data_IF_683894774860
#
_entry.id   IF_683894774860
#
_cell.length_a   1.000
_cell.length_b   1.000
_cell.length_c   1.000
_cell.angle_alpha   90.00
_cell.angle_beta   90.00
_cell.angle_gamma   90.00
#
_symmetry.space_group_name_H-M   'P 1'
#
loop_
_entity.id
_entity.type
_entity.pdbx_description
1 polymer ?
#
# COMPACT_ATOMS: atom_id res chain seq x y z
N UNK A 1 16.79 1.13 33.14
CA UNK A 1 15.54 1.60 31.81
C UNK A 1 16.71 0.27 30.88
N UNK A 2 16.43 -1.27 30.63
CA UNK A 2 17.16 -1.23 29.32
C UNK A 2 16.17 -0.95 27.99
N UNK A 3 16.75 -0.57 27.27
CA UNK A 3 16.24 -0.66 26.00
C UNK A 3 16.05 -2.09 25.33
N UNK A 4 14.66 -2.70 25.14
CA UNK A 4 15.09 -3.79 23.98
C UNK A 4 15.51 -3.33 22.70
N UNK A 5 16.88 -3.51 22.38
CA UNK A 5 17.04 -3.36 21.00
C UNK A 5 16.48 -4.70 20.52
N UNK A 6 15.87 -4.93 19.26
CA UNK A 6 15.48 -5.90 18.37
C UNK A 6 16.21 -6.20 17.78
N UNK A 7 16.85 -7.67 17.85
CA UNK A 7 18.12 -8.46 17.61
C UNK A 7 18.01 -7.56 15.40
N UNK A 8 18.98 -7.24 15.21
CA UNK A 8 19.04 -6.94 13.62
C UNK A 8 18.54 -8.62 13.36
N UNK A 9 17.71 -8.88 12.26
CA UNK A 9 17.58 -9.96 11.80
C UNK A 9 18.23 -9.71 10.80
N UNK A 10 18.39 -10.96 10.30
CA UNK A 10 19.03 -11.06 8.91
C UNK A 10 18.07 -11.37 8.09
N UNK A 11 18.05 -10.76 6.58
CA UNK A 11 16.99 -11.52 5.64
C UNK A 11 17.67 -12.64 4.73
N UNK A 12 16.74 -13.56 4.75
CA UNK A 12 16.91 -14.97 4.09
C UNK A 12 17.19 -14.60 2.50
N UNK A 13 17.18 -13.63 1.89
CA UNK A 13 17.27 -12.90 0.79
C UNK A 13 17.26 -11.48 0.54
N UNK A 14 18.23 -10.82 -0.19
CA UNK A 14 17.92 -9.72 -0.45
C UNK A 14 18.57 -9.29 -2.37
N UNK A 15 17.46 -8.94 -2.88
CA UNK A 15 17.51 -9.08 -4.27
C UNK A 15 17.53 -7.46 -5.08
N UNK A 16 18.10 -7.07 -5.62
CA UNK A 16 18.35 -5.69 -6.33
C UNK A 16 16.88 -5.19 -6.95
N UNK A 17 16.20 -4.96 -7.01
CA UNK A 17 15.09 -4.44 -7.96
C UNK A 17 15.25 -3.12 -8.88
N UNK A 18 15.92 -2.00 -8.03
CA UNK A 18 16.19 -1.00 -8.65
C UNK A 18 17.29 -0.19 -8.23
N UNK A 19 18.09 -0.07 -9.09
CA UNK A 19 19.41 0.63 -8.90
C UNK A 19 19.55 1.89 -8.85
N UNK A 20 19.60 2.46 -7.84
CA UNK A 20 19.99 4.29 -7.26
C UNK A 20 18.67 4.44 -6.34
N UNK A 21 17.98 3.24 -6.11
CA UNK A 21 16.71 3.15 -5.31
C UNK A 21 15.56 3.67 -5.99
N UNK A 22 14.44 3.37 -5.09
CA UNK A 22 12.93 3.77 -5.81
C UNK A 22 12.53 4.75 -5.02
N UNK A 23 11.48 5.30 -6.32
CA UNK A 23 10.25 6.27 -5.61
C UNK A 23 9.15 5.77 -5.38
N UNK A 24 8.57 4.65 -5.92
CA UNK A 24 7.41 4.34 -5.25
C UNK A 24 7.42 2.45 -5.57
N UNK A 25 6.63 1.83 -4.54
CA UNK A 25 6.54 0.63 -5.30
C UNK A 25 5.97 -0.23 -4.38
N UNK A 26 5.45 -1.15 -4.80
CA UNK A 26 4.04 -2.23 -3.96
C UNK A 26 4.25 -3.93 -4.40
N UNK A 27 4.30 -4.20 -3.19
CA UNK A 27 4.17 -5.59 -3.22
C UNK A 27 2.74 -6.10 -3.08
N UNK A 28 2.92 -7.56 -4.09
CA UNK A 28 1.10 -7.85 -3.96
C UNK A 28 0.99 -8.80 -2.54
N UNK A 29 -0.44 -8.81 -1.83
CA UNK A 29 -0.70 -9.62 -0.60
C UNK A 29 0.06 -10.51 -0.43
N UNK A 30 -0.22 -11.49 -1.73
CA UNK A 30 0.96 -13.09 -1.58
C UNK A 30 2.22 -13.43 -1.76
N UNK A 31 2.79 -11.78 -1.73
CA UNK A 31 4.52 -11.88 -2.01
C UNK A 31 5.03 -12.16 -3.43
N UNK A 32 3.91 -12.43 -4.22
CA UNK A 32 4.54 -13.12 -5.71
C UNK A 32 5.11 -11.88 -6.41
N UNK A 33 4.55 -11.20 -6.53
CA UNK A 33 4.73 -9.97 -7.66
C UNK A 33 5.23 -8.48 -7.05
N UNK A 34 5.88 -7.67 -7.49
CA UNK A 34 6.55 -6.56 -7.16
C UNK A 34 6.85 -6.09 -8.02
N UNK A 35 6.49 -4.63 -8.07
CA UNK A 35 6.78 -3.15 -8.61
C UNK A 35 7.05 -2.29 -8.05
N UNK A 36 8.18 -1.94 -9.24
CA UNK A 36 9.06 -0.74 -8.50
C UNK A 36 9.47 0.15 -9.72
N UNK A 37 9.40 1.66 -9.18
CA UNK A 37 9.25 2.98 -10.04
C UNK A 37 10.73 3.26 -9.44
N UNK A 38 11.31 2.94 -10.51
CA UNK A 38 12.95 3.21 -10.25
C UNK A 38 13.53 4.38 -10.66
N UNK A 39 14.65 5.48 -10.04
CA UNK A 39 15.47 6.63 -10.36
C UNK A 39 15.47 6.59 -11.98
N UNK A 40 16.01 5.73 -12.42
CA UNK A 40 15.91 5.40 -14.06
C UNK A 40 14.86 5.43 -14.68
N UNK A 41 13.75 6.30 -14.13
CA UNK A 41 12.99 6.91 -15.34
C UNK A 41 12.05 5.21 -15.62
N UNK A 42 11.29 4.57 -15.20
CA UNK A 42 10.61 3.02 -15.60
C UNK A 42 10.03 2.73 -14.37
N UNK A 43 9.19 1.93 -14.52
CA UNK A 43 8.15 0.98 -13.91
C UNK A 43 9.14 -0.78 -14.21
N UNK A 44 9.30 -1.28 -13.12
CA UNK A 44 9.33 -2.54 -13.38
C UNK A 44 8.87 -3.41 -12.44
N UNK A 45 8.20 -4.66 -13.59
CA UNK A 45 7.49 -5.73 -12.54
C UNK A 45 8.50 -6.60 -12.85
N UNK A 46 8.44 -7.30 -11.26
CA UNK A 46 9.32 -8.81 -11.00
C UNK A 46 8.36 -9.33 -10.17
N UNK A 47 8.75 -11.15 -10.88
CA UNK A 47 8.15 -11.96 -10.13
C UNK A 47 9.31 -12.26 -8.98
N UNK A 48 8.91 -12.92 -8.01
CA UNK A 48 9.49 -13.41 -6.45
C UNK A 48 10.34 -14.04 -6.93
N UNK A 49 11.96 -14.20 -6.65
CA UNK A 49 13.07 -14.87 -6.71
C UNK A 49 13.49 -15.00 -8.40
N UNK A 50 12.89 -13.94 -9.53
CA UNK A 50 13.52 -14.13 -10.91
C UNK A 50 14.74 -13.04 -10.85
N UNK A 51 15.57 -13.12 -11.75
CA UNK A 51 16.81 -12.63 -11.59
C UNK A 51 16.78 -11.09 -12.36
N UNK A 52 15.35 -11.11 -13.46
CA UNK A 52 14.93 -10.38 -14.47
C UNK A 52 13.87 -9.25 -13.93
N UNK A 53 13.38 -8.44 -14.41
CA UNK A 53 12.25 -7.75 -14.53
C UNK A 53 11.25 -8.91 -16.07
N UNK A 54 10.20 -9.14 -15.79
CA UNK A 54 9.05 -9.45 -16.01
C UNK A 54 8.74 -8.69 -16.87
N UNK A 55 8.69 -7.49 -16.58
CA UNK A 55 7.90 -6.68 -17.63
C UNK A 55 8.76 -4.72 -17.14
N UNK A 56 8.66 -3.64 -18.31
CA UNK A 56 9.57 -2.78 -18.18
C UNK A 56 8.31 -1.56 -18.74
N UNK A 57 7.75 -0.93 -17.66
CA UNK A 57 7.03 0.47 -18.71
C UNK A 57 7.26 1.67 -18.31
N UNK A 58 6.79 2.63 -18.94
CA UNK A 58 6.65 3.73 -19.15
C UNK A 58 5.56 4.44 -19.23
N UNK A 59 5.17 5.67 -18.05
CA UNK A 59 4.12 6.60 -18.45
C UNK A 59 3.85 7.33 -19.55
N UNK A 60 4.96 7.81 -19.78
CA UNK A 60 5.50 8.59 -21.15
C UNK A 60 6.70 8.40 -22.16
N UNK A 61 6.70 8.56 -23.20
CA UNK A 61 7.92 8.44 -23.85
C UNK A 61 9.05 8.99 -22.97
N UNK A 62 9.89 9.66 -24.47
CA UNK A 62 11.43 9.86 -23.87
C UNK A 62 11.11 11.28 -22.95
N UNK A 63 10.71 11.35 -21.46
CA UNK A 63 10.53 12.07 -20.21
C UNK A 63 10.71 11.56 -19.48
N UNK A 64 10.65 12.60 -18.92
CA UNK A 64 10.95 12.59 -16.77
C UNK A 64 9.47 11.44 -16.71
N UNK A 65 9.87 10.23 -16.45
CA UNK A 65 8.14 9.66 -15.98
C UNK A 65 8.31 9.28 -14.27
N UNK A 66 8.32 10.33 -13.37
CA UNK A 66 8.37 10.09 -11.85
C UNK A 66 7.15 9.83 -11.45
N UNK A 67 6.91 8.54 -11.93
CA UNK A 67 5.57 7.94 -11.01
C UNK A 67 6.10 7.65 -9.38
N UNK A 68 4.93 8.34 -9.18
CA UNK A 68 4.99 8.36 -7.46
C UNK A 68 4.10 7.57 -6.60
N UNK A 69 2.72 7.10 -7.52
CA UNK A 69 2.41 5.89 -6.61
C UNK A 69 1.95 4.77 -7.23
N UNK A 70 2.21 3.20 -7.15
CA UNK A 70 1.34 2.12 -7.75
C UNK A 70 1.14 1.03 -6.87
N UNK A 71 -0.03 0.08 -7.32
CA UNK A 71 -0.84 -0.54 -6.77
C UNK A 71 -1.14 -1.74 -7.63
N UNK A 72 -1.09 -3.03 -6.65
CA UNK A 72 -1.30 -4.34 -7.27
C UNK A 72 -2.61 -4.70 -6.97
N UNK A 73 -3.16 -5.61 -7.89
CA UNK A 73 -4.89 -5.78 -7.60
C UNK A 73 -4.12 -7.24 -7.00
N UNK A 74 -5.55 -7.34 -6.25
CA UNK A 74 -5.13 -9.00 -5.17
C UNK A 74 -5.15 -10.06 -6.20
N UNK A 75 -5.45 -10.01 -7.36
CA UNK A 75 -5.38 -11.54 -8.13
C UNK A 75 -3.80 -11.58 -8.93
N UNK A 76 -3.24 -10.59 -8.85
CA UNK A 76 -2.04 -10.04 -9.43
C UNK A 76 -2.11 -10.23 -10.70
N UNK A 77 -3.21 -9.82 -11.47
CA UNK A 77 -3.32 -9.09 -12.53
C UNK A 77 -2.88 -8.40 -13.44
N UNK A 78 -3.02 -7.04 -12.55
CA UNK A 78 -3.78 -5.75 -13.40
C UNK A 78 -2.60 -5.16 -11.68
N UNK A 79 -1.58 -3.41 -12.33
CA UNK A 79 -1.06 -2.67 -11.93
C UNK A 79 -1.15 -1.76 -12.33
N UNK A 80 -2.03 -0.44 -11.65
CA UNK A 80 -2.42 0.80 -11.55
C UNK A 80 -0.93 1.64 -11.34
N UNK A 81 -0.62 2.45 -12.04
CA UNK A 81 0.53 3.47 -11.75
C UNK A 81 0.01 4.81 -11.73
N UNK A 82 0.53 5.87 -11.23
CA UNK A 82 0.33 7.34 -11.12
C UNK A 82 1.64 8.16 -11.30
N UNK A 83 1.17 9.09 -12.14
CA UNK A 83 2.00 10.38 -11.60
C UNK A 83 1.39 11.37 -10.78
N UNK A 84 1.83 12.69 -11.17
CA UNK A 84 0.56 14.10 -10.45
C UNK A 84 -0.61 14.20 -11.07
N UNK A 85 -0.61 13.91 -12.36
CA UNK A 85 -1.67 14.22 -13.19
C UNK A 85 -2.44 13.31 -13.79
N UNK A 86 -1.82 11.87 -14.40
CA UNK A 86 -2.28 10.99 -15.12
C UNK A 86 -1.77 9.61 -14.71
N UNK A 87 -2.73 8.27 -14.76
CA UNK A 87 -2.68 7.12 -13.98
C UNK A 87 -2.55 6.13 -15.26
N UNK A 88 -2.03 4.84 -15.39
CA UNK A 88 -1.93 4.09 -16.16
C UNK A 88 -2.37 2.63 -15.41
N UNK A 89 -3.26 2.09 -16.33
CA UNK A 89 -3.86 0.49 -16.07
C UNK A 89 -3.17 -0.55 -16.80
N UNK A 90 -1.88 -1.25 -15.89
CA UNK A 90 -1.24 -2.56 -16.94
C UNK A 90 -2.14 -3.70 -16.58
N UNK A 91 -1.93 -4.71 -17.39
CA UNK A 91 -2.10 -5.93 -17.59
C UNK A 91 -0.61 -6.88 -17.50
N UNK A 92 -0.67 -7.57 -15.94
CA UNK A 92 0.53 -8.22 -15.96
C UNK A 92 0.62 -9.70 -16.51
N UNK A 93 -0.16 -9.81 -17.02
CA UNK A 93 -0.35 -11.55 -17.72
C UNK A 93 0.47 -11.15 -19.42
N UNK A 94 0.14 -9.94 -19.90
CA UNK A 94 0.41 -9.26 -21.12
C UNK A 94 1.82 -8.69 -21.51
N UNK A 95 1.56 -7.45 -20.28
CA UNK A 95 2.77 -6.46 -20.16
C UNK A 95 2.17 -5.28 -21.09
N UNK A 96 1.36 -5.49 -21.69
CA UNK A 96 0.94 -3.97 -22.77
C UNK A 96 -0.40 -3.20 -21.29
N UNK A 97 -0.37 -2.06 -21.80
CA UNK A 97 -1.08 -1.00 -21.34
C UNK A 97 -2.69 -0.92 -21.27
N UNK A 98 -3.76 -1.36 -20.43
CA UNK A 98 -4.97 -1.43 -20.60
C UNK A 98 -5.78 -0.12 -21.05
N UNK A 99 -4.86 1.17 -20.03
CA UNK A 99 -5.18 2.42 -20.42
C UNK A 99 -4.66 3.60 -20.20
N UNK A 100 -4.32 4.68 -20.33
CA UNK A 100 -4.08 5.95 -19.70
C UNK A 100 -4.94 6.47 -19.33
N UNK A 101 -5.08 7.50 -18.57
CA UNK A 101 -6.31 8.80 -18.10
C UNK A 101 -5.52 9.82 -17.59
N UNK A 102 -6.21 11.37 -17.97
CA UNK A 102 -5.47 12.03 -17.25
C UNK A 102 -6.41 12.79 -15.94
N UNK A 103 -6.08 13.35 -15.33
CA UNK A 103 -6.59 14.23 -14.05
C UNK A 103 -6.19 15.82 -14.25
N UNK A 104 -7.03 16.83 -14.72
CA UNK A 104 -6.62 17.90 -14.84
C UNK A 104 -6.33 18.86 -13.57
N UNK A 105 -8.18 17.89 -13.06
CA UNK A 105 -8.63 18.92 -11.77
C UNK A 105 -7.63 19.58 -10.75
N UNK A 106 -7.34 18.44 -9.92
CA UNK A 106 -6.17 18.07 -9.00
C UNK A 106 -5.00 17.13 -8.81
N UNK A 107 -3.95 17.08 -8.09
CA UNK A 107 -2.96 16.43 -8.14
C UNK A 107 -3.70 15.10 -7.46
N UNK A 108 -3.15 13.85 -8.27
CA UNK A 108 -3.61 12.50 -7.75
C UNK A 108 -2.34 12.42 -6.22
N UNK A 109 -2.95 11.48 -5.56
CA UNK A 109 -2.31 11.76 -3.98
C UNK A 109 -1.89 9.91 -3.68
N UNK A 110 -2.82 9.03 -3.76
CA UNK A 110 -2.98 7.90 -4.06
C UNK A 110 -3.76 7.32 -4.80
N UNK A 111 -3.37 6.15 -5.02
CA UNK A 111 -4.13 5.23 -5.88
C UNK A 111 -4.56 3.66 -5.90
N UNK A 112 -5.70 3.32 -6.08
CA UNK A 112 -6.01 1.40 -5.96
C UNK A 112 -6.76 0.91 -6.83
N UNK A 113 -6.36 -0.30 -7.03
CA UNK A 113 -7.09 -1.58 -8.53
C UNK A 113 -7.60 -2.46 -8.02
N UNK A 114 -8.94 -3.12 -8.15
CA UNK A 114 -9.69 -3.97 -8.26
C UNK A 114 -9.12 -5.06 -8.77
N UNK A 115 -9.49 -6.39 -8.31
CA UNK A 115 -9.27 -7.37 -9.42
C UNK A 115 -10.04 -7.41 -11.16
N UNK A 116 -9.71 -7.76 -11.95
CA UNK A 116 -9.88 -7.69 -13.15
C UNK A 116 -9.52 -6.74 -13.71
N UNK A 117 -8.77 -5.68 -13.28
CA UNK A 117 -8.78 -4.42 -13.86
C UNK A 117 -10.15 -3.86 -13.70
N UNK A 118 -11.22 -4.00 -13.01
CA UNK A 118 -12.32 -3.88 -13.19
C UNK A 118 -12.97 -2.06 -12.73
N UNK A 119 -11.70 -1.93 -11.61
CA UNK A 119 -12.17 -0.81 -11.17
C UNK A 119 -10.73 0.29 -10.40
N UNK A 120 -11.09 1.17 -10.76
CA UNK A 120 -9.60 2.35 -10.43
C UNK A 120 -10.53 3.59 -9.42
N UNK A 121 -9.55 3.67 -8.36
CA UNK A 121 -9.68 4.60 -7.03
C UNK A 121 -8.67 5.70 -7.18
N UNK A 122 -8.82 6.76 -6.93
CA UNK A 122 -7.94 7.74 -7.48
C UNK A 122 -8.04 8.91 -5.96
N UNK A 123 -7.66 8.81 -5.40
CA UNK A 123 -7.23 10.01 -4.25
C UNK A 123 -6.45 11.31 -4.54
N UNK A 124 -7.46 12.72 -4.33
CA UNK A 124 -7.10 13.56 -4.85
C UNK A 124 -6.53 14.82 -3.89
N UNK A 125 -5.67 15.70 -4.14
CA UNK A 125 -5.19 16.45 -3.23
C UNK A 125 -6.04 17.66 -3.04
N UNK A 126 -7.36 17.84 -3.79
CA UNK A 126 -8.88 18.40 -3.82
C UNK A 126 -9.33 17.96 -2.69
N UNK A 127 -9.55 16.53 -1.87
CA UNK A 127 -10.63 15.80 -1.33
C UNK A 127 -11.24 15.37 -1.68
N UNK A 128 -11.22 15.15 -3.49
CA UNK A 128 -12.26 14.55 -4.20
C UNK A 128 -11.25 12.74 -4.60
N UNK A 129 -12.71 11.57 -4.06
CA UNK A 129 -12.00 10.93 -4.66
C UNK A 129 -12.74 10.13 -5.68
N UNK A 130 -11.92 10.02 -6.93
CA UNK A 130 -12.56 9.48 -8.15
C UNK A 130 -12.76 7.81 -8.12
N UNK A 131 -13.57 7.02 -8.69
CA UNK A 131 -14.02 5.57 -9.19
C UNK A 131 -14.22 5.58 -10.33
N UNK A 132 -13.18 4.99 -11.39
CA UNK A 132 -13.31 4.35 -12.47
C UNK A 132 -13.17 3.70 -12.95
N UNK A 133 -14.11 3.45 -13.92
CA UNK A 133 -14.56 1.68 -14.33
C UNK A 133 -13.96 1.79 -15.83
N UNK A 134 -12.66 1.63 -16.05
CA UNK A 134 -11.98 1.52 -17.66
C UNK A 134 -12.72 0.73 -19.01
N UNK A 135 -13.48 -0.22 -18.36
CA UNK A 135 -14.34 -1.21 -19.27
C UNK A 135 -15.81 -0.53 -19.69
N UNK A 136 -16.52 0.39 -18.76
CA UNK A 136 -17.70 1.06 -18.89
C UNK A 136 -17.70 2.23 -19.63
N UNK A 137 -16.42 2.76 -18.83
CA UNK A 137 -15.56 4.02 -18.71
C UNK A 137 -16.91 4.73 -17.89
N UNK A 138 -17.16 4.58 -16.98
CA UNK A 138 -18.57 5.20 -15.30
C UNK A 138 -16.85 5.43 -14.76
N UNK A 139 -17.80 6.44 -14.55
CA UNK A 139 -16.87 7.68 -13.26
C UNK A 139 -18.14 7.97 -12.06
N UNK A 140 -17.42 7.72 -11.11
CA UNK A 140 -18.17 7.92 -10.07
C UNK A 140 -17.23 9.01 -9.33
N UNK A 141 -17.67 10.17 -8.77
CA UNK A 141 -17.07 10.80 -7.52
C UNK A 141 -17.65 11.10 -6.18
N UNK A 142 -16.92 10.97 -5.27
CA UNK A 142 -16.81 10.82 -3.92
C UNK A 142 -16.69 12.11 -3.74
N UNK A 143 -17.79 12.66 -2.76
CA UNK A 143 -17.17 13.99 -2.07
C UNK A 143 -17.64 14.35 -0.65
N UNK A 144 -17.17 13.07 -0.17
CA UNK A 144 -17.22 13.27 1.61
C UNK A 144 -16.13 13.88 2.16
N UNK A 145 -14.99 13.62 1.73
CA UNK A 145 -13.76 14.70 2.20
C UNK A 145 -13.65 16.24 1.95
N UNK A 146 -13.34 16.76 3.11
CA UNK A 146 -13.05 18.36 3.25
C UNK A 146 -12.26 18.58 3.21
N UNK A 147 -10.54 17.80 2.97
CA UNK A 147 -9.12 17.95 2.83
C UNK A 147 -8.78 17.06 1.85
N UNK A 148 -7.02 17.14 1.77
CA UNK A 148 -6.93 16.39 0.76
C UNK A 148 -6.82 15.16 1.11
N UNK A 149 -7.18 13.96 0.42
CA UNK A 149 -6.76 12.23 0.53
C UNK A 149 -5.36 12.34 1.04
N UNK A 150 -4.95 11.37 1.95
CA UNK A 150 -3.60 10.81 2.03
C UNK A 150 -3.57 9.13 1.59
N UNK A 151 -4.52 8.59 1.98
CA UNK A 151 -4.38 6.66 1.61
C UNK A 151 -5.89 6.40 0.99
N UNK A 152 -5.91 5.84 -0.07
CA UNK A 152 -6.95 5.08 -0.35
C UNK A 152 -6.45 3.28 -0.53
N UNK A 153 -7.88 2.89 -0.76
CA UNK A 153 -7.83 1.13 -1.07
C UNK A 153 -9.02 0.81 -1.26
N UNK A 154 -9.08 -0.33 -2.11
CA UNK A 154 -10.07 -0.80 -2.94
C UNK A 154 -10.48 -2.57 -2.53
N UNK A 155 -11.56 -2.46 -2.59
CA UNK A 155 -11.95 -3.74 -2.58
C UNK A 155 -11.63 -4.79 -3.56
N UNK A 156 -11.55 -6.05 -3.28
CA UNK A 156 -11.13 -7.16 -4.46
C UNK A 156 -11.83 -6.94 -5.37
N UNK A 157 -13.18 -7.31 -4.89
CA UNK A 157 -14.65 -7.01 -5.74
C UNK A 157 -15.02 -5.68 -6.40
N UNK A 158 -14.08 -4.37 -6.04
CA UNK A 158 -14.11 -3.16 -6.73
C UNK A 158 -15.91 -2.29 -6.32
N UNK A 159 -16.06 -2.94 -4.98
CA UNK A 159 -17.67 -2.74 -4.88
C UNK A 159 -17.41 -1.72 -3.56
N UNK A 160 -16.62 -1.87 -2.57
CA UNK A 160 -16.16 -0.96 -1.36
C UNK A 160 -15.27 -0.65 -1.36
N UNK A 161 -14.78 1.33 -1.41
CA UNK A 161 -13.52 1.72 -1.07
C UNK A 161 -13.41 2.48 -0.29
N UNK A 162 -12.33 2.77 0.90
CA UNK A 162 -11.54 2.73 2.18
C UNK A 162 -11.29 3.81 1.63
N UNK A 163 -11.24 5.04 2.11
CA UNK A 163 -10.53 6.48 2.12
C UNK A 163 -10.18 6.99 3.43
N UNK A 164 -8.60 7.61 3.73
CA UNK A 164 -8.29 8.57 4.54
C UNK A 164 -7.57 9.89 4.20
N UNK A 165 -8.12 10.85 4.81
CA UNK A 165 -7.66 12.29 4.33
C UNK A 165 -7.40 13.13 6.04
N UNK A 166 -6.81 13.90 5.65
CA UNK A 166 -6.70 15.33 6.28
C UNK A 166 -7.10 15.80 7.00
N UNK A 167 -8.71 15.80 6.84
CA UNK A 167 -10.26 15.73 7.67
C UNK A 167 -10.44 15.04 8.72
N UNK A 168 -9.02 14.19 9.29
CA UNK A 168 -9.39 13.76 10.08
C UNK A 168 -10.32 12.92 9.95
N UNK A 169 -10.93 11.46 9.04
CA UNK A 169 -11.83 11.09 9.18
C UNK A 169 -11.10 9.84 7.77
N UNK A 170 -11.72 8.57 7.90
CA UNK A 170 -11.68 7.54 6.99
C UNK A 170 -13.20 7.03 6.83
N UNK A 171 -13.40 6.71 5.38
CA UNK A 171 -15.04 6.45 4.96
C UNK A 171 -14.53 5.13 4.19
N UNK A 172 -15.13 4.31 4.71
CA UNK A 172 -16.12 2.88 3.89
C UNK A 172 -17.11 2.96 3.08
N UNK A 173 -17.02 2.91 1.86
CA UNK A 173 -18.39 3.54 1.12
C UNK A 173 -18.34 2.91 -0.04
N UNK A 174 -19.82 2.76 -0.73
CA UNK A 174 -19.77 2.02 -2.20
C UNK A 174 -19.96 2.88 -2.99
N UNK A 175 -19.00 1.76 -4.53
CA UNK A 175 -18.18 2.39 -5.07
C UNK A 175 -19.22 2.16 -6.01
N UNK A 176 -20.72 1.51 -5.98
CA UNK A 176 -21.58 1.56 -6.72
C UNK A 176 -23.20 2.75 -6.51
N UNK A 177 -22.74 3.64 -5.74
CA UNK A 177 -23.34 4.88 -5.29
C UNK A 177 -22.77 5.69 -4.83
N UNK A 178 -21.52 5.49 -3.88
CA UNK A 178 -20.97 6.98 -3.49
C UNK A 178 -21.55 6.75 -1.60
N UNK A 179 -22.70 6.14 -1.62
CA UNK A 179 -23.26 5.69 0.00
C UNK A 179 -22.23 5.51 0.70
N UNK A 180 -21.94 6.46 1.78
CA UNK A 180 -21.28 6.12 2.81
C UNK A 180 -21.69 4.78 3.80
N UNK A 181 -20.89 4.14 4.29
CA UNK A 181 -21.10 2.91 5.26
C UNK A 181 -20.85 3.25 6.63
N UNK A 182 -19.86 3.39 6.95
CA UNK A 182 -19.00 3.52 8.07
C UNK A 182 -17.86 4.84 7.95
N UNK A 183 -18.25 5.75 8.98
CA UNK A 183 -17.38 6.06 9.24
C UNK A 183 -16.12 6.30 10.62
N UNK A 184 -15.15 7.00 10.32
CA UNK A 184 -14.19 6.21 10.96
C UNK A 184 -13.42 8.02 11.54
N UNK A 185 -13.59 8.39 12.96
CA UNK A 185 -12.89 9.42 13.52
C UNK A 185 -11.60 9.57 14.02
N UNK A 186 -10.59 10.35 13.42
CA UNK A 186 -9.32 10.22 14.06
C UNK A 186 -9.56 11.41 15.20
N UNK A 187 -8.58 11.06 15.62
CA UNK A 187 -8.05 12.80 16.73
C UNK A 187 -6.63 13.88 15.46
N UNK A 188 -6.64 12.98 14.61
CA UNK A 188 -5.13 13.60 13.72
C UNK A 188 -5.55 12.78 12.30
N UNK A 189 -5.12 13.98 11.02
CA UNK A 189 -5.34 13.00 9.69
C UNK A 189 -5.02 11.77 9.44
N UNK A 190 -5.63 10.98 8.99
CA UNK A 190 -5.64 9.74 8.59
C UNK A 190 -4.27 9.83 7.38
N UNK A 191 -3.45 8.55 7.66
CA UNK A 191 -2.17 8.40 6.27
C UNK A 191 -2.39 7.49 6.04
N UNK A 192 -2.75 6.72 6.60
CA UNK A 192 -3.16 4.86 5.89
C UNK A 192 -4.48 4.23 5.99
N UNK A 193 -4.84 3.99 5.00
CA UNK A 193 -6.14 3.12 5.03
C UNK A 193 -5.62 1.67 4.29
N UNK A 194 -5.65 0.22 5.21
CA UNK A 194 -5.84 -0.90 4.19
C UNK A 194 -7.12 -1.71 4.47
N UNK A 195 -7.91 -2.61 3.25
CA UNK A 195 -8.44 -3.60 3.17
C UNK A 195 -7.88 -4.93 3.26
N UNK A 196 -9.31 -5.88 4.37
CA UNK A 196 -8.47 -7.25 4.27
C UNK A 196 -9.61 -7.68 3.01
N UNK A 197 -8.71 -8.13 2.08
CA UNK A 197 -8.94 -8.95 0.69
C UNK A 197 -9.82 -9.64 0.59
N UNK A 198 -10.60 -10.52 2.06
CA UNK A 198 -11.66 -11.37 2.32
C UNK A 198 -13.02 -10.45 3.15
N UNK A 199 -12.74 -9.29 3.29
CA UNK A 199 -13.62 -8.22 3.79
C UNK A 199 -14.37 -8.58 4.80
N UNK A 200 -13.31 -8.88 5.85
CA UNK A 200 -13.18 -9.20 7.33
C UNK A 200 -12.91 -7.73 8.01
N UNK A 201 -11.99 -7.32 8.19
CA UNK A 201 -10.96 -6.32 8.88
C UNK A 201 -11.50 -4.99 7.67
N UNK A 202 -10.72 -3.87 8.20
CA UNK A 202 -9.92 -2.61 7.85
C UNK A 202 -8.92 -2.07 8.53
N UNK A 203 -8.54 -1.56 8.38
CA UNK A 203 -6.98 -0.96 9.47
C UNK A 203 -7.38 0.74 8.59
N UNK A 204 -7.07 1.37 9.73
CA UNK A 204 -6.93 2.95 9.69
C UNK A 204 -5.80 3.34 10.56
N UNK A 205 -5.19 4.69 9.92
CA UNK A 205 -3.91 4.55 10.97
C UNK A 205 -3.85 6.36 10.60
N UNK A 206 -4.06 6.91 11.94
CA UNK A 206 -3.88 8.75 11.90
C UNK A 206 -1.59 9.25 11.93
N UNK A 207 -1.82 10.38 11.80
CA UNK A 207 -0.40 11.03 11.67
C UNK A 207 0.09 10.61 13.08
N UNK A 208 -0.67 10.34 14.57
CA UNK A 208 0.30 10.17 16.09
C UNK A 208 0.35 9.14 16.85
N UNK A 209 -1.02 8.74 16.96
CA UNK A 209 -0.89 7.02 18.04
C UNK A 209 -2.30 6.59 17.42
N UNK A 210 -3.50 7.33 16.98
CA UNK A 210 -4.69 5.78 16.27
C UNK A 210 -4.39 5.05 15.51
N UNK A 211 -4.10 3.73 15.66
CA UNK A 211 -3.75 2.70 14.54
C UNK A 211 -5.11 1.81 15.14
N UNK A 212 -5.86 1.58 14.37
CA UNK A 212 -7.32 1.17 14.91
C UNK A 212 -7.45 0.18 13.45
N UNK A 213 -8.21 -1.40 14.46
CA UNK A 213 -8.41 -2.45 13.16
C UNK A 213 -9.97 -2.21 13.76
N UNK A 214 -11.02 -2.56 12.36
CA UNK A 214 -12.09 -2.22 12.76
C UNK A 214 -12.79 -3.48 12.08
N UNK A 215 -14.02 -4.12 12.23
CA UNK A 215 -14.72 -5.42 11.38
C UNK A 215 -15.65 -4.17 10.42
N UNK A 216 -15.41 -4.98 9.68
CA UNK A 216 -15.51 -3.91 8.43
C UNK A 216 -17.52 -4.12 8.02
N UNK A 217 -18.08 -5.31 8.28
CA UNK A 217 -19.06 -5.44 8.69
C UNK A 217 -20.10 -4.56 9.20
N UNK A 218 -19.45 -4.16 10.55
CA UNK A 218 -20.26 -3.66 11.72
C UNK A 218 -19.63 -2.60 12.28
N UNK A 219 -18.51 -1.78 11.21
CA UNK A 219 -17.82 -0.77 11.59
C UNK A 219 -17.33 -0.82 13.20
N UNK A 220 -17.70 -1.79 14.10
CA UNK A 220 -16.92 -1.79 15.39
C UNK A 220 -15.38 -2.14 15.59
N UNK A 221 -14.74 -1.62 16.70
CA UNK A 221 -13.39 -1.53 16.72
C UNK A 221 -13.08 -2.92 17.15
N UNK A 222 -12.23 -3.85 16.80
CA UNK A 222 -11.34 -5.28 16.62
C UNK A 222 -10.62 -4.56 18.13
N UNK A 223 -9.60 -3.80 17.40
CA UNK A 223 -7.89 -3.93 18.38
C UNK A 223 -7.23 -2.59 18.33
N UNK A 224 -6.34 -1.67 18.84
CA UNK A 224 -5.92 -0.91 18.44
C UNK A 224 -4.57 -1.49 18.70
N UNK A 225 -3.35 -1.04 17.61
CA UNK A 225 -2.29 -1.62 17.27
C UNK A 225 -1.31 -0.94 18.52
N UNK A 226 -0.29 -2.04 19.39
CA UNK A 226 0.07 -1.98 21.00
C UNK A 226 1.78 -1.20 20.64
N UNK A 227 1.61 -0.43 20.19
CA UNK A 227 3.29 0.37 20.46
C UNK A 227 3.22 1.88 20.94
N UNK A 228 4.82 1.61 21.67
CA UNK A 228 5.02 3.00 21.89
C UNK A 228 5.45 4.04 21.92
N UNK A 229 4.16 5.22 21.81
CA UNK A 229 3.60 6.64 21.09
C UNK A 229 4.65 7.24 21.01
N UNK A 230 6.13 6.55 20.07
CA UNK A 230 7.60 7.77 19.40
C UNK A 230 7.04 7.33 18.10
N UNK A 231 5.99 8.28 17.21
CA UNK A 231 6.47 8.46 15.73
C UNK A 231 6.28 6.88 14.88
N UNK A 232 4.66 6.43 15.20
CA UNK A 232 4.44 5.46 14.04
C UNK A 232 3.40 5.96 12.93
N UNK A 233 4.33 6.52 11.70
CA UNK A 233 3.83 6.53 10.40
C UNK A 233 3.60 5.08 9.60
N UNK A 234 2.74 4.85 8.88
CA UNK A 234 2.76 3.34 7.82
C UNK A 234 2.92 4.25 6.94
N UNK A 235 2.96 3.11 5.85
CA UNK A 235 3.39 3.68 4.84
C UNK A 235 2.84 2.76 3.95
N UNK A 236 2.56 0.94 4.37
CA UNK A 236 2.03 0.12 3.99
C UNK A 236 1.09 -0.72 4.77
N UNK A 237 0.30 -1.56 4.54
CA UNK A 237 -1.07 -2.92 5.56
C UNK A 237 -1.45 -3.68 4.49
N UNK A 238 -0.86 -4.66 5.00
CA UNK A 238 -1.35 -5.94 4.39
C UNK A 238 -2.00 -6.86 5.18
N UNK A 239 -3.29 -7.98 5.49
CA UNK A 239 -3.54 -8.33 5.93
C UNK A 239 -3.37 -9.76 5.87
N UNK A 240 -3.10 -10.69 6.47
CA UNK A 240 -3.01 -12.03 6.19
C UNK A 240 -4.58 -12.84 5.77
N UNK A 241 -3.95 -14.11 4.80
CA UNK A 241 -4.86 -14.74 4.19
C UNK A 241 -5.66 -15.12 5.39
N UNK A 242 -5.76 -15.62 6.44
CA UNK A 242 -6.28 -16.32 7.54
C UNK A 242 -6.94 -15.07 8.43
N UNK A 243 -6.82 -13.91 8.32
CA UNK A 243 -6.98 -12.72 9.18
C UNK A 243 -6.82 -12.27 10.52
N UNK A 244 -5.51 -13.35 10.35
CA UNK A 244 -4.41 -13.57 12.13
C UNK A 244 -3.87 -12.31 12.63
N UNK A 245 -3.29 -11.92 11.46
CA UNK A 245 -2.19 -11.09 11.60
C UNK A 245 -2.58 -9.85 10.30
N UNK A 246 -1.89 -8.48 10.63
CA UNK A 246 -1.82 -7.27 9.77
C UNK A 246 0.12 -7.11 9.56
N UNK A 247 0.25 -6.95 8.74
CA UNK A 247 1.47 -6.48 8.30
C UNK A 247 1.92 -5.49 7.65
N UNK A 248 2.76 -4.25 8.29
CA UNK A 248 3.00 -3.25 8.60
C UNK A 248 4.06 -2.64 7.86
N UNK A 249 4.35 -1.85 6.90
CA UNK A 249 5.65 -1.18 6.72
C UNK A 249 5.76 0.47 7.61
N UNK A 250 6.86 1.06 7.45
CA UNK A 250 6.98 2.55 7.97
C UNK A 250 7.85 2.99 6.96
N UNK A 251 8.04 4.28 7.55
CA UNK A 251 9.38 5.32 6.71
C UNK A 251 10.90 5.44 7.39
N UNK A 252 10.36 4.11 8.43
CA UNK A 252 11.62 4.49 9.78
C UNK A 252 12.40 3.03 9.34
N UNK A 253 12.23 2.41 8.06
CA UNK A 253 13.05 1.16 7.77
C UNK A 253 12.12 -0.11 8.87
N UNK A 254 10.82 -0.21 9.71
CA UNK A 254 10.51 -0.97 10.18
C UNK A 254 9.37 -1.76 9.19
N UNK A 255 9.39 -2.98 9.32
CA UNK A 255 8.38 -4.13 9.38
C UNK A 255 8.35 -4.53 10.21
N UNK A 256 6.40 -4.48 10.80
CA UNK A 256 5.80 -5.39 11.83
C UNK A 256 5.08 -5.88 11.49
N UNK A 257 4.82 -7.08 12.41
CA UNK A 257 3.34 -8.06 12.32
C UNK A 257 2.81 -7.92 13.46
N UNK A 258 1.62 -8.07 13.90
CA UNK A 258 0.61 -7.64 14.72
C UNK A 258 -0.53 -8.55 14.44
N UNK A 259 -0.96 -8.95 15.68
CA UNK A 259 -2.16 -9.88 15.58
C UNK A 259 -3.42 -8.83 15.69
N UNK A 260 -4.23 -9.43 14.73
CA UNK A 260 -5.60 -8.70 14.69
C UNK A 260 -6.50 -8.60 15.51
N UNK A 261 -6.43 -9.80 16.23
CA UNK A 261 -7.68 -9.49 17.65
C UNK A 261 -7.21 -8.84 18.85
N UNK A 262 -5.82 -8.60 19.16
CA UNK A 262 -5.29 -7.96 20.62
C UNK A 262 -4.75 -7.04 20.10
N UNK A 263 -4.11 -6.45 18.65
CA UNK A 263 -3.26 -5.59 18.54
C UNK A 263 -1.61 -5.64 19.39
N UNK A 264 -0.86 -6.74 19.17
CA UNK A 264 -0.17 -6.96 19.64
C UNK A 264 1.05 -7.37 18.64
N UNK A 265 2.17 -6.77 19.29
CA UNK A 265 3.37 -7.14 18.04
C UNK A 265 3.85 -8.31 18.42
N UNK A 266 3.61 -9.01 17.21
CA UNK A 266 4.33 -10.42 16.90
C UNK A 266 5.91 -10.39 16.93
N UNK A 267 5.90 -9.64 15.62
CA UNK A 267 7.68 -9.94 15.10
C UNK A 267 7.64 -8.64 14.58
N UNK A 268 9.30 -7.82 14.46
CA UNK A 268 9.56 -6.63 14.06
C UNK A 268 10.94 -7.41 13.26
N UNK A 269 11.01 -6.81 12.00
CA UNK A 269 12.46 -6.34 11.13
C UNK A 269 12.61 -5.04 10.70
N UNK A 270 13.97 -5.05 9.86
CA UNK A 270 14.81 -4.09 9.44
C UNK A 270 14.90 -3.99 8.44
N UNK A 271 14.59 -3.51 7.12
CA UNK A 271 15.37 -3.41 6.00
C UNK A 271 16.64 -2.91 5.59
N UNK A 272 17.39 -3.11 4.58
CA UNK A 272 18.23 -2.33 4.50
C UNK A 272 18.46 -0.93 4.04
N UNK A 273 19.41 0.02 4.26
CA UNK A 273 19.06 1.23 4.44
C UNK A 273 19.61 1.22 3.05
N UNK A 274 19.05 2.69 2.19
CA UNK A 274 19.48 3.42 1.06
C UNK A 274 21.17 3.59 1.26
N UNK A 275 22.03 3.09 0.37
CA UNK A 275 23.35 3.19 -0.01
C UNK A 275 23.98 4.71 0.02
N UNK A 276 24.78 4.93 0.48
CA UNK A 276 25.57 5.86 0.59
C UNK A 276 24.80 7.19 1.48
N UNK A 277 23.78 6.92 2.23
CA UNK A 277 23.31 8.05 2.70
C UNK A 277 23.69 8.04 4.48
N UNK A 278 23.52 9.09 5.18
CA UNK A 278 23.77 9.76 6.61
C UNK A 278 22.75 10.40 6.40
N UNK A 279 21.73 10.58 7.28
CA UNK A 279 21.80 9.16 8.75
C UNK A 279 21.37 7.97 7.52
N UNK A 280 21.44 6.75 7.90
CA UNK A 280 20.63 5.23 7.53
C UNK A 280 19.31 5.76 7.08
N UNK A 281 18.95 5.90 6.11
CA UNK A 281 17.60 5.76 6.00
C UNK A 281 16.77 4.51 4.38
N UNK A 282 15.75 3.98 4.90
CA UNK A 282 14.44 3.39 3.76
C UNK A 282 13.65 3.90 4.39
N UNK A 283 12.32 3.83 3.38
CA UNK A 283 11.25 4.06 3.32
C UNK A 283 10.43 2.72 3.11
N UNK A 284 10.22 2.11 3.78
CA UNK A 284 9.57 0.76 3.09
C UNK A 284 8.03 0.89 2.89
N UNK A 285 7.97 0.50 1.20
CA UNK A 285 7.11 0.80 0.05
C UNK A 285 6.03 -0.46 0.14
N UNK A 286 6.12 -1.35 0.44
CA UNK A 286 5.03 -2.80 -0.21
C UNK A 286 6.02 -3.59 1.27
N UNK A 287 4.54 -4.33 1.22
CA UNK A 287 5.32 -5.63 2.19
C UNK A 287 3.84 -6.52 1.79
N UNK A 288 4.27 -8.28 2.11
CA UNK A 288 3.20 -9.09 1.49
C UNK A 288 3.68 -10.41 1.82
N UNK A 289 2.63 -11.28 2.48
CA UNK A 289 3.41 -12.92 2.72
C UNK A 289 3.34 -13.76 1.58
N UNK A 290 4.70 -14.28 1.32
CA UNK A 290 4.71 -15.19 0.50
C UNK A 290 4.11 -16.40 0.96
N UNK A 291 4.12 -16.75 2.13
CA UNK A 291 3.38 -18.38 3.07
C UNK A 291 3.13 -17.46 4.64
N UNK A 292 2.51 -18.67 4.89
CA UNK A 292 2.22 -18.26 6.45
C UNK A 292 3.72 -18.41 7.27
N UNK A 293 4.68 -18.55 6.75
CA UNK A 293 6.07 -18.22 7.38
C UNK A 293 6.93 -17.52 7.23
N UNK A 294 6.44 -16.72 6.05
CA UNK A 294 6.95 -15.79 5.09
C UNK A 294 6.82 -14.50 4.71
N UNK A 295 7.72 -13.46 5.04
CA UNK A 295 7.26 -11.94 3.64
C UNK A 295 8.20 -11.81 3.22
N UNK A 296 7.55 -11.06 2.12
CA UNK A 296 8.66 -10.16 1.50
C UNK A 296 8.39 -8.34 2.02
N UNK A 297 9.22 -8.05 1.46
CA UNK A 297 9.25 -6.28 1.68
C UNK A 297 10.13 -5.89 0.60
N UNK A 298 9.63 -4.49 0.14
CA UNK A 298 9.84 -3.88 -0.43
C UNK A 298 10.03 -2.29 -0.29
N UNK A 299 11.31 -1.79 -0.67
CA UNK A 299 12.12 -0.46 0.07
C UNK A 299 12.75 0.49 -1.01
N UNK A 300 12.35 1.66 -0.28
CA UNK A 300 13.38 3.10 -1.28
C UNK A 300 14.63 2.71 -1.06
N UNK A 301 15.55 1.78 -0.70
CA UNK A 301 16.84 1.29 -1.26
C UNK A 301 16.82 0.54 -2.77
N UNK A 302 15.63 0.42 -3.43
CA UNK A 302 15.60 -0.44 -4.30
C UNK A 302 15.62 -2.00 -3.83
N UNK A 303 15.81 -2.82 -2.90
CA UNK A 303 15.74 -3.61 -2.20
C UNK A 303 15.00 -4.41 -2.15
N UNK A 304 14.25 -5.75 -2.79
CA UNK A 304 13.26 -6.64 -2.14
C UNK A 304 14.00 -7.61 -0.85
N UNK A 305 13.48 -7.86 0.21
CA UNK A 305 14.19 -8.64 1.06
C UNK A 305 12.88 -9.26 1.57
N UNK A 306 13.36 -10.79 1.57
CA UNK A 306 12.49 -11.92 2.31
C UNK A 306 12.98 -12.07 3.72
N UNK A 307 11.63 -12.40 4.62
CA UNK A 307 12.16 -12.84 6.19
C UNK A 307 11.33 -13.82 6.64
N UNK A 308 12.06 -14.69 7.01
CA UNK A 308 11.08 -15.51 8.44
C UNK A 308 10.12 -14.96 9.67
N UNK A 309 9.06 -15.43 9.61
CA UNK A 309 8.11 -15.18 10.90
C UNK A 309 8.36 -16.46 11.55
N UNK A 310 9.15 -15.93 13.02
CA UNK A 310 9.26 -16.67 14.36
C UNK A 310 7.81 -16.65 15.03
N UNK A 311 7.22 -17.08 15.32
CA UNK A 311 5.65 -16.96 16.35
C UNK A 311 5.86 -17.35 17.25
N UNK A 312 7.21 -17.90 17.98
CA UNK A 312 7.59 -18.58 19.11
C UNK A 312 8.20 -17.68 20.04
N UNK A 313 8.23 -16.13 19.87
CA UNK A 313 9.15 -15.31 20.62
C UNK A 313 8.10 -14.41 21.68
#
# INVERSE_FOLDING_TARGET
MAGCTVPDTTPLSSVRLADGGAYAADVSPDGTVSVVSGVDNGIKVWETGATTPKFRWRHQGEGNNLVVSVHISADNQYVVSSDRTAFALWSVETGEPVGFWRIDESSIRDIAVANDGRGVLVGRSSGQVMYFEPGTQRRLEFLGHQEKINSVDLSPNGKFALTGGNDYTAYLWSTDSGQIIHTFHHPTRVTLVALDDAGRYLFTADSQQKSQIWDAQTGAPVSQLQYIARQKMFTDAVFSKDGKYLLTGSPSRRVNLWEVRTGELVESWKVAPRENQTPATAVVYGVGFLNPQTILTQSSSGLAETWEINYDQ
#
